data_IF_988710722663
#
_entry.id   IF_988710722663
#
_cell.length_a   1.000
_cell.length_b   1.000
_cell.length_c   1.000
_cell.angle_alpha   90.00
_cell.angle_beta   90.00
_cell.angle_gamma   90.00
#
_symmetry.space_group_name_H-M   'P 1'
#
loop_
_entity.id
_entity.type
_entity.pdbx_description
1 polymer ?
#
# COMPACT_ATOMS: atom_id res chain seq x y z
N UNK A 1 5.58 3.35 22.63
CA UNK A 1 5.64 4.87 21.72
C UNK A 1 5.78 4.62 20.21
N UNK A 2 5.04 4.80 19.67
CA UNK A 2 5.23 4.97 18.29
C UNK A 2 6.06 5.90 17.67
N UNK A 3 6.85 5.38 16.72
CA UNK A 3 7.90 6.02 15.68
C UNK A 3 6.87 7.50 15.24
N UNK A 4 7.50 8.14 14.63
CA UNK A 4 7.00 9.99 14.50
C UNK A 4 6.39 9.54 12.94
N UNK A 5 6.35 8.72 11.92
CA UNK A 5 5.38 8.53 11.02
C UNK A 5 5.93 8.90 9.96
N UNK A 6 5.34 8.60 9.08
CA UNK A 6 5.84 9.37 7.74
C UNK A 6 4.80 10.69 7.45
N UNK A 7 5.66 11.48 7.06
CA UNK A 7 5.37 13.57 7.15
C UNK A 7 5.22 13.28 5.41
N UNK A 8 4.05 14.44 5.26
CA UNK A 8 4.25 15.00 3.91
C UNK A 8 5.44 15.47 3.41
N UNK A 9 6.22 16.37 4.19
CA UNK A 9 7.24 17.00 3.54
C UNK A 9 7.91 15.61 3.39
N UNK A 10 8.15 14.43 3.64
CA UNK A 10 9.47 13.45 3.39
C UNK A 10 8.85 12.54 1.92
N UNK A 11 7.76 12.88 2.05
CA UNK A 11 6.98 11.84 0.86
C UNK A 11 7.03 12.39 -0.58
N UNK A 12 7.52 14.21 -0.30
CA UNK A 12 7.21 15.15 -1.61
C UNK A 12 9.48 15.61 -1.85
N UNK A 13 9.55 15.41 -0.86
CA UNK A 13 11.51 15.58 -0.97
C UNK A 13 11.98 14.54 -1.74
N UNK A 14 11.44 13.30 -1.44
CA UNK A 14 12.16 12.09 -2.17
C UNK A 14 11.51 11.40 -3.69
N UNK A 15 10.25 12.24 -3.84
CA UNK A 15 8.68 11.88 -4.62
C UNK A 15 8.88 12.67 -6.13
N UNK A 16 8.56 12.05 -7.18
CA UNK A 16 8.12 12.84 -8.31
C UNK A 16 6.78 13.09 -8.63
N UNK A 17 5.99 13.97 -8.80
CA UNK A 17 4.75 13.96 -9.05
C UNK A 17 4.39 13.85 -10.63
N UNK A 18 3.86 13.02 -10.58
CA UNK A 18 3.26 12.68 -11.88
C UNK A 18 1.83 12.04 -12.28
N UNK A 19 1.02 12.68 -12.90
CA UNK A 19 0.22 12.74 -13.29
C UNK A 19 -0.64 11.23 -13.36
N UNK A 20 -1.79 11.13 -12.96
CA UNK A 20 -2.23 9.84 -12.48
C UNK A 20 -2.69 9.08 -14.07
N UNK A 21 -3.08 9.72 -15.08
CA UNK A 21 -3.47 9.09 -16.70
C UNK A 21 -2.63 9.01 -17.40
N UNK A 22 -1.09 9.58 -16.55
CA UNK A 22 0.19 9.22 -17.78
C UNK A 22 0.69 8.39 -16.95
N UNK A 23 0.27 7.95 -15.72
CA UNK A 23 0.65 6.75 -15.03
C UNK A 23 -0.03 5.31 -15.59
N UNK A 24 -1.21 5.49 -15.70
CA UNK A 24 -2.07 4.34 -16.39
C UNK A 24 -1.83 4.27 -17.69
N UNK A 25 -1.16 5.44 -18.71
CA UNK A 25 -1.40 5.05 -19.83
C UNK A 25 0.41 4.16 -20.49
N UNK A 26 1.34 4.73 -19.10
CA UNK A 26 2.42 4.52 -18.87
C UNK A 26 2.18 2.73 -18.79
N UNK A 27 1.52 2.45 -17.89
CA UNK A 27 1.19 0.75 -17.39
C UNK A 27 0.60 0.26 -18.51
N UNK A 28 -0.48 0.59 -19.71
CA UNK A 28 -0.88 0.08 -20.45
C UNK A 28 0.48 -0.31 -22.05
N UNK A 29 1.05 0.96 -22.01
CA UNK A 29 1.86 0.87 -22.84
C UNK A 29 3.22 -0.51 -22.35
N UNK A 30 2.82 -0.99 -21.31
CA UNK A 30 4.28 -1.94 -21.04
C UNK A 30 3.19 -3.45 -21.08
N UNK A 31 1.90 -3.55 -20.69
CA UNK A 31 1.23 -4.20 -21.24
C UNK A 31 1.17 -5.22 -22.29
N UNK A 32 0.97 -4.18 -23.16
CA UNK A 32 1.13 -3.96 -24.81
C UNK A 32 2.27 -4.84 -25.11
N UNK A 33 3.44 -4.46 -24.27
CA UNK A 33 4.62 -5.18 -24.98
C UNK A 33 4.82 -6.36 -23.92
N UNK A 34 4.93 -6.49 -22.87
CA UNK A 34 4.66 -7.26 -22.36
C UNK A 34 3.92 -8.45 -21.77
N UNK A 35 3.45 -9.65 -22.81
CA UNK A 35 2.31 -10.40 -22.79
C UNK A 35 2.24 -11.04 -21.53
N UNK A 36 3.51 -11.18 -20.64
CA UNK A 36 3.51 -11.63 -19.44
C UNK A 36 3.92 -10.70 -18.25
N UNK A 37 3.45 -9.01 -17.73
CA UNK A 37 4.28 -8.32 -17.06
C UNK A 37 3.53 -8.53 -15.75
N UNK A 38 2.20 -9.36 -15.58
CA UNK A 38 1.87 -9.26 -14.20
C UNK A 38 2.87 -9.66 -13.13
N UNK A 39 3.53 -11.09 -13.67
CA UNK A 39 4.68 -11.04 -12.46
C UNK A 39 5.66 -10.72 -12.26
N UNK A 40 6.35 -10.24 -13.27
CA UNK A 40 7.52 -8.97 -13.72
C UNK A 40 7.00 -8.10 -12.50
N UNK A 41 5.89 -7.09 -13.13
CA UNK A 41 5.61 -6.23 -12.42
C UNK A 41 5.32 -5.94 -11.14
N UNK A 42 4.87 -7.71 -10.43
CA UNK A 42 4.41 -7.66 -9.16
C UNK A 42 6.18 -7.60 -8.10
N UNK A 43 6.89 -8.82 -8.90
CA UNK A 43 8.23 -8.98 -8.72
C UNK A 43 9.44 -7.37 -8.59
N UNK A 44 8.96 -6.38 -9.33
CA UNK A 44 10.06 -5.63 -9.17
C UNK A 44 9.42 -4.32 -8.16
N UNK A 45 7.61 -4.33 -8.52
CA UNK A 45 7.19 -3.32 -7.35
C UNK A 45 7.50 -4.17 -5.67
N UNK A 46 7.67 -5.48 -5.28
CA UNK A 46 7.78 -5.89 -4.15
C UNK A 46 9.27 -5.26 -4.48
N UNK A 47 10.79 -5.36 -4.65
CA UNK A 47 11.99 -4.99 -5.11
C UNK A 47 11.90 -3.39 -4.06
N UNK A 48 11.07 -2.74 -4.87
CA UNK A 48 10.78 -1.34 -4.85
C UNK A 48 10.18 -1.13 -3.11
N UNK A 49 9.46 -1.75 -2.64
CA UNK A 49 8.52 -1.22 -1.77
C UNK A 49 9.40 -1.95 -0.44
N UNK A 50 10.13 -2.99 -0.62
CA UNK A 50 11.33 -3.66 0.04
C UNK A 50 12.47 -2.65 0.53
N UNK A 51 12.87 -2.19 -0.27
CA UNK A 51 13.98 -0.82 -0.76
C UNK A 51 13.20 0.54 0.00
N UNK A 52 12.63 0.94 -0.49
CA UNK A 52 11.36 1.95 0.38
C UNK A 52 11.44 1.86 1.75
N UNK A 53 10.97 0.62 2.38
CA UNK A 53 10.71 0.33 3.83
C UNK A 53 11.98 0.83 4.42
N UNK A 54 13.16 -0.27 4.18
CA UNK A 54 13.89 -0.35 4.73
C UNK A 54 15.15 1.34 4.82
N UNK A 55 14.94 1.95 3.69
CA UNK A 55 15.44 3.83 3.53
C UNK A 55 14.60 4.53 4.89
N UNK A 56 13.11 3.87 5.19
CA UNK A 56 12.60 4.58 5.89
C UNK A 56 12.38 4.35 7.52
N UNK A 57 13.02 3.05 7.53
CA UNK A 57 13.55 2.01 8.83
C UNK A 57 14.74 2.70 9.33
N UNK A 58 15.84 3.15 8.25
CA UNK A 58 17.25 3.15 8.95
C UNK A 58 17.09 4.92 9.02
N UNK A 59 15.93 5.37 8.83
CA UNK A 59 15.58 7.05 9.23
C UNK A 59 14.22 6.76 10.12
N UNK A 60 14.55 6.13 11.08
CA UNK A 60 13.10 5.51 12.36
C UNK A 60 11.75 6.66 12.24
N UNK A 61 11.47 5.94 10.79
CA UNK A 61 10.11 6.85 10.32
C UNK A 61 9.10 5.65 10.65
N UNK A 62 9.59 4.28 10.07
CA UNK A 62 8.56 3.29 10.20
C UNK A 62 9.41 2.25 10.73
N UNK A 63 8.55 1.72 11.97
CA UNK A 63 8.90 0.29 12.36
C UNK A 63 7.99 -0.88 12.16
N UNK A 64 8.09 -2.17 12.44
CA UNK A 64 7.05 -3.16 12.53
C UNK A 64 6.16 -2.86 13.19
N UNK A 65 5.17 -1.92 13.91
CA UNK A 65 4.58 -1.82 14.96
C UNK A 65 3.53 -0.69 13.94
N UNK A 66 3.98 0.37 13.06
CA UNK A 66 3.41 1.36 12.24
C UNK A 66 3.37 0.44 11.47
N UNK A 67 3.81 -0.54 10.44
CA UNK A 67 4.37 -1.03 9.20
C UNK A 67 3.34 -1.04 8.51
N UNK A 68 2.23 -1.54 8.59
CA UNK A 68 0.75 -1.80 7.62
C UNK A 68 0.45 -0.39 7.96
N UNK A 69 0.00 0.74 8.59
CA UNK A 69 -1.12 1.60 8.69
C UNK A 69 0.02 2.84 7.78
N UNK A 70 1.33 3.06 7.91
CA UNK A 70 2.51 3.54 7.61
C UNK A 70 1.99 3.65 5.82
N UNK A 71 2.37 2.25 5.48
CA UNK A 71 1.76 1.53 3.94
C UNK A 71 1.01 2.47 3.33
N UNK A 72 -0.27 1.93 4.31
CA UNK A 72 -1.74 2.88 3.39
C UNK A 72 -2.06 4.17 3.74
N UNK A 73 -1.60 4.48 4.55
CA UNK A 73 -1.34 6.00 4.60
C UNK A 73 -0.75 6.57 3.50
N UNK A 74 0.53 5.92 3.12
CA UNK A 74 1.71 6.13 2.15
C UNK A 74 0.80 6.40 0.69
N UNK A 75 0.36 5.45 0.41
CA UNK A 75 -0.72 4.58 -1.07
C UNK A 75 -1.53 5.96 -0.98
N UNK A 76 -2.84 6.54 -0.14
CA UNK A 76 -3.06 7.22 -0.13
C UNK A 76 -2.99 8.89 -0.35
N UNK A 77 -1.83 8.67 0.49
CA UNK A 77 -1.29 9.95 0.19
C UNK A 77 -0.51 10.28 -1.11
N UNK A 78 0.30 9.52 -1.80
CA UNK A 78 0.90 9.68 -3.15
C UNK A 78 -0.35 9.58 -3.70
N UNK A 79 -1.64 9.08 -3.73
CA UNK A 79 -2.62 9.46 -4.67
C UNK A 79 -2.76 8.24 -5.47
N UNK A 80 -2.43 7.30 -5.36
CA UNK A 80 -2.20 5.82 -5.98
C UNK A 80 -4.30 5.39 -5.55
N UNK A 81 -4.87 5.48 -4.54
CA UNK A 81 -5.85 5.41 -3.99
C UNK A 81 -6.59 6.78 -3.51
N UNK A 82 -8.22 6.44 -3.51
CA UNK A 82 -9.03 7.33 -3.36
C UNK A 82 -9.34 7.41 -0.96
N UNK A 83 -9.54 5.58 -1.06
CA UNK A 83 -9.68 5.47 -0.11
C UNK A 83 -8.93 3.80 0.41
N UNK A 84 -8.56 3.81 1.13
CA UNK A 84 -7.71 2.66 2.08
C UNK A 84 -8.35 2.11 3.11
N UNK A 85 -8.97 1.24 3.55
CA UNK A 85 -9.59 0.33 4.49
C UNK A 85 -8.53 -1.39 5.18
N UNK A 86 -8.05 -1.18 6.23
CA UNK A 86 -7.63 -2.36 6.46
C UNK A 86 -9.22 -2.79 7.17
N UNK A 87 -9.80 -3.86 6.25
CA UNK A 87 -10.84 -4.45 7.26
C UNK A 87 -10.95 -5.64 7.92
N UNK A 88 -9.41 -6.65 8.11
CA UNK A 88 -9.04 -7.49 9.13
C UNK A 88 -7.46 -7.96 9.40
N UNK A 89 -7.51 -8.34 10.04
CA UNK A 89 -5.84 -8.81 10.15
C UNK A 89 -6.88 -9.88 11.23
N UNK A 90 -6.07 -11.16 10.79
CA UNK A 90 -6.22 -12.46 11.30
C UNK A 90 -4.50 -12.88 11.81
N UNK A 91 -4.58 -13.33 13.18
CA UNK A 91 -3.33 -13.64 13.48
C UNK A 91 -3.43 -15.27 14.08
N UNK A 92 -2.35 -16.02 13.48
CA UNK A 92 -2.54 -17.61 13.93
C UNK A 92 -1.38 -17.95 14.05
N UNK A 93 -0.87 -19.01 14.75
CA UNK A 93 0.22 -19.94 14.67
C UNK A 93 1.01 -19.93 13.12
N UNK A 94 1.97 -19.11 12.95
CA UNK A 94 2.67 -19.15 12.10
C UNK A 94 2.41 -18.08 10.97
N UNK A 95 1.42 -17.49 10.50
CA UNK A 95 0.57 -16.91 9.66
C UNK A 95 -0.21 -15.90 10.17
N UNK A 96 -0.04 -14.61 9.19
CA UNK A 96 -0.65 -13.55 9.89
C UNK A 96 -1.65 -12.90 8.14
N UNK A 97 -3.11 -12.97 8.34
CA UNK A 97 -3.61 -12.64 7.12
C UNK A 97 -4.10 -11.32 7.25
N UNK A 98 -3.45 -10.44 6.44
CA UNK A 98 -4.25 -8.69 6.18
C UNK A 98 -5.34 -9.32 4.93
N UNK A 99 -6.78 -8.14 5.28
CA UNK A 99 -7.40 -7.65 4.23
C UNK A 99 -7.53 -5.95 4.21
N UNK A 100 -7.06 -5.58 3.16
CA UNK A 100 -7.59 -4.30 2.49
C UNK A 100 -8.15 -4.21 1.83
N UNK A 101 -9.24 -3.13 2.30
CA UNK A 101 -10.37 -3.02 0.85
C UNK A 101 -9.84 -1.29 0.67
N UNK A 102 -9.59 -0.81 -0.81
CA UNK A 102 -9.44 0.09 -1.49
C UNK A 102 -9.99 0.40 -2.19
N UNK A 103 -10.71 1.81 -2.33
CA UNK A 103 -11.50 2.52 -3.39
C UNK A 103 -10.51 3.54 -4.04
N UNK A 104 -11.21 3.86 -5.48
CA UNK A 104 -10.25 4.54 -6.45
C UNK A 104 -9.12 3.83 -6.92
N UNK A 105 -8.28 2.92 -6.15
CA UNK A 105 -7.14 2.50 -6.83
C UNK A 105 -6.81 3.27 -8.08
N UNK A 106 -5.61 3.19 -8.39
CA UNK A 106 -4.78 3.68 -9.89
C UNK A 106 -5.13 3.11 -11.06
N UNK A 107 -4.83 1.58 -10.92
CA UNK A 107 -5.52 1.33 -12.18
C UNK A 107 -6.94 0.58 -11.92
N UNK A 108 -7.65 0.02 -11.10
CA UNK A 108 -8.36 -0.74 -10.71
C UNK A 108 -9.60 0.43 -11.52
N UNK A 109 -9.46 1.97 -11.12
CA UNK A 109 -10.45 3.26 -11.30
C UNK A 109 -11.00 3.35 -12.64
N UNK A 110 -9.59 3.00 -13.49
CA UNK A 110 -9.08 3.28 -14.85
C UNK A 110 -9.08 2.30 -16.32
N UNK A 111 -9.02 1.21 -15.89
CA UNK A 111 -9.05 0.46 -16.40
C UNK A 111 -10.46 -0.64 -16.46
N UNK A 112 -10.49 -1.26 -17.66
CA UNK A 112 -11.80 -2.27 -17.88
C UNK A 112 -10.54 -4.04 -17.98
N UNK A 113 -10.95 -4.60 -17.05
CA UNK A 113 -9.91 -5.97 -17.79
C UNK A 113 -11.20 -7.20 -16.80
N UNK A 114 -10.92 -8.36 -17.13
CA UNK A 114 -11.33 -9.96 -16.73
C UNK A 114 -10.47 -9.74 -15.34
N UNK A 115 -9.70 -9.89 -15.44
CA UNK A 115 -8.17 -10.08 -14.56
C UNK A 115 -7.77 -8.87 -13.58
N UNK A 116 -7.41 -9.36 -12.41
CA UNK A 116 -7.27 -8.29 -11.14
C UNK A 116 -5.77 -7.54 -11.99
N UNK A 117 -5.70 -6.36 -11.65
CA UNK A 117 -5.09 -5.13 -12.59
C UNK A 117 -3.59 -4.63 -11.77
N UNK A 118 -4.10 -4.13 -10.34
CA UNK A 118 -3.27 -3.27 -9.40
C UNK A 118 -2.00 -4.28 -9.15
N UNK A 119 -1.44 -5.28 -9.38
CA UNK A 119 0.03 -6.27 -9.71
C UNK A 119 0.71 -5.33 -8.81
N UNK A 120 1.13 -3.93 -9.60
CA UNK A 120 2.44 -2.85 -8.80
C UNK A 120 2.10 -2.67 -7.00
N UNK A 121 0.66 -2.74 -7.27
CA UNK A 121 0.25 -2.14 -5.78
C UNK A 121 0.74 -2.94 -5.14
N UNK A 122 0.41 -4.53 -5.06
CA UNK A 122 -0.13 -5.95 -4.42
C UNK A 122 1.30 -6.08 -4.44
N UNK A 123 2.32 -5.98 -5.17
CA UNK A 123 4.00 -6.42 -5.20
C UNK A 123 4.39 -5.45 -4.01
N UNK A 124 4.43 -4.06 -4.27
CA UNK A 124 5.00 -3.13 -3.30
C UNK A 124 4.41 -3.30 -1.77
N UNK A 125 3.50 -3.52 -1.31
CA UNK A 125 3.25 -3.72 -0.31
C UNK A 125 3.80 -4.72 0.29
N UNK A 126 3.39 -6.22 -0.36
CA UNK A 126 3.90 -7.60 0.20
C UNK A 126 5.45 -6.97 0.12
N UNK A 127 6.32 -6.51 -0.44
CA UNK A 127 7.76 -6.20 -0.16
C UNK A 127 8.02 -5.25 1.52
N UNK A 128 7.05 -4.45 1.03
CA UNK A 128 7.68 -3.29 2.14
C UNK A 128 7.08 -4.00 3.74
N UNK A 129 5.96 -4.79 3.85
CA UNK A 129 5.98 -6.21 5.07
C UNK A 129 6.99 -6.80 5.22
N UNK A 130 7.48 -7.78 4.02
CA UNK A 130 7.95 -8.69 4.23
C UNK A 130 9.46 -7.79 4.91
N UNK A 131 10.26 -6.50 4.21
CA UNK A 131 11.08 -6.25 5.02
C UNK A 131 11.08 -5.53 5.84
N UNK A 132 9.71 -5.34 6.93
CA UNK A 132 10.03 -4.85 7.98
C UNK A 132 9.73 -5.88 9.33
N UNK A 133 8.66 -6.90 8.79
CA UNK A 133 8.33 -8.12 9.26
C UNK A 133 9.45 -9.03 9.37
N UNK A 134 10.60 -9.08 8.38
CA UNK A 134 11.49 -10.24 8.23
C UNK A 134 10.94 -11.74 8.05
N UNK A 135 9.62 -11.39 7.93
CA UNK A 135 8.70 -12.31 7.41
C UNK A 135 8.70 -12.88 6.04
N UNK A 136 8.53 -14.06 4.77
CA UNK A 136 7.73 -14.49 3.85
C UNK A 136 6.56 -13.36 3.74
N UNK A 137 5.65 -12.46 2.55
CA UNK A 137 4.95 -12.00 2.73
C UNK A 137 4.46 -12.57 0.88
N UNK A 138 3.34 -12.72 0.85
CA UNK A 138 2.51 -13.34 -0.62
C UNK A 138 1.21 -12.41 -0.23
N UNK A 139 1.31 -11.79 -1.11
CA UNK A 139 -0.02 -10.97 -1.80
C UNK A 139 -0.38 -11.28 -2.77
N UNK A 140 -2.01 -11.11 -3.06
CA UNK A 140 -2.73 -11.18 -4.08
C UNK A 140 -4.12 -10.20 -3.82
N UNK A 141 -4.29 -10.08 -5.36
CA UNK A 141 -5.67 -8.99 -5.51
C UNK A 141 -7.14 -10.44 -5.94
N UNK A 142 -8.22 -9.78 -5.25
CA UNK A 142 -8.98 -11.11 -5.04
C UNK A 142 -9.95 -10.71 -6.06
N UNK A 143 -10.07 -8.82 -6.15
CA UNK A 143 -11.70 -8.82 -6.84
C UNK A 143 -11.11 -7.47 -6.78
N UNK A 144 -11.12 -6.41 -8.54
CA UNK A 144 -10.98 -4.79 -8.59
C UNK A 144 -12.46 -4.15 -9.54
N UNK A 145 -12.10 -3.07 -9.40
CA UNK A 145 -13.06 -2.29 -9.76
C UNK A 145 -13.00 -2.26 -11.43
N UNK A 146 -11.46 -2.37 -11.73
CA UNK A 146 -11.27 -2.86 -13.18
C UNK A 146 -12.18 -3.86 -13.86
N UNK A 147 -12.95 -4.97 -12.74
CA UNK A 147 -13.77 -5.94 -13.35
C UNK A 147 -14.97 -5.87 -12.87
N UNK A 148 -15.41 -4.37 -12.75
CA UNK A 148 -16.18 -3.85 -12.56
C UNK A 148 -17.21 -4.05 -10.95
N UNK A 149 -16.43 -4.35 -10.19
CA UNK A 149 -16.65 -4.30 -8.59
C UNK A 149 -16.56 -2.33 -7.85
N UNK A 150 -17.17 -2.39 -6.98
CA UNK A 150 -16.90 -0.70 -6.03
C UNK A 150 -15.60 -0.49 -6.48
N UNK A 151 -15.47 -1.59 -5.13
CA UNK A 151 -13.91 -1.36 -4.13
C UNK A 151 -12.56 -2.95 -4.75
N UNK A 152 -11.24 -2.38 -4.96
CA UNK A 152 -10.66 -3.67 -5.04
C UNK A 152 -9.98 -4.12 -3.67
N UNK A 153 -9.82 -5.59 -3.99
CA UNK A 153 -9.52 -6.15 -2.64
C UNK A 153 -8.32 -6.78 -2.41
N UNK A 154 -7.42 -6.87 -1.69
CA UNK A 154 -6.09 -7.22 -1.74
C UNK A 154 -6.11 -8.15 -0.01
N UNK A 155 -5.13 -9.38 -0.37
CA UNK A 155 -5.17 -10.28 0.62
C UNK A 155 -3.62 -10.65 0.80
N UNK A 156 -3.12 -10.17 1.76
CA UNK A 156 -1.52 -10.63 1.83
C UNK A 156 -1.44 -11.83 3.18
N UNK A 157 -0.52 -12.59 2.85
CA UNK A 157 -0.40 -14.02 3.64
C UNK A 157 1.08 -13.63 4.07
N UNK A 158 1.08 -12.81 5.46
CA UNK A 158 2.62 -12.59 6.22
C UNK A 158 2.92 -14.53 6.67
N UNK A 159 3.98 -14.85 6.48
CA UNK A 159 4.54 -16.14 6.66
C UNK A 159 5.38 -16.31 8.09
N UNK A 160 4.24 -15.44 9.51
CA UNK A 160 5.02 -15.47 10.42
C UNK A 160 3.56 -15.31 11.70
N UNK A 161 3.98 -15.17 12.87
CA UNK A 161 2.96 -14.33 13.55
C UNK A 161 3.03 -12.87 13.64
N UNK A 162 2.29 -12.18 13.64
CA UNK A 162 2.66 -10.31 13.26
C UNK A 162 1.47 -10.34 13.85
N UNK A 163 1.55 -10.28 15.33
CA UNK A 163 0.39 -9.70 16.31
C UNK A 163 0.31 -8.02 16.59
N UNK A 164 1.62 -7.29 16.16
CA UNK A 164 1.80 -5.59 16.16
C UNK A 164 0.87 -5.47 14.59
N UNK A 165 0.13 -6.22 13.50
CA UNK A 165 -0.44 -5.71 12.60
C UNK A 165 -1.89 -5.47 12.82
N UNK A 166 -2.40 -5.93 13.93
CA UNK A 166 -3.80 -6.24 14.21
C UNK A 166 -3.67 -4.95 14.79
N UNK A 167 -3.00 -3.78 15.45
CA UNK A 167 -3.35 -2.46 16.08
C UNK A 167 -4.33 -1.78 14.34
N UNK A 168 -3.53 -2.38 13.06
CA UNK A 168 -3.88 -1.54 12.09
C UNK A 168 -5.47 -1.82 11.94
N UNK A 169 -6.21 -2.70 12.67
CA UNK A 169 -7.34 -2.95 12.06
C UNK A 169 -8.42 -2.48 12.54
N UNK A 170 -9.41 -1.93 11.14
CA UNK A 170 -10.39 -0.64 11.27
C UNK A 170 -9.42 0.66 10.54
N UNK A 171 -8.39 0.84 10.74
CA UNK A 171 -7.68 1.96 10.05
C UNK A 171 -8.19 2.20 8.54
N UNK A 172 -8.00 3.48 8.68
CA UNK A 172 -9.53 4.05 7.52
C UNK A 172 -7.96 4.93 7.37
N UNK A 173 -7.58 5.73 5.60
CA UNK A 173 -7.03 6.98 5.12
C UNK A 173 -8.16 7.16 4.07
N UNK A 174 -8.45 8.46 3.84
CA UNK A 174 -8.99 9.09 2.44
C UNK A 174 -8.13 10.21 1.93
N UNK A 175 -8.29 10.07 0.53
CA UNK A 175 -7.11 11.40 -0.18
C UNK A 175 -7.63 12.51 0.90
N UNK A 176 -8.67 13.17 1.05
CA UNK A 176 -9.14 14.07 1.56
C UNK A 176 -8.10 14.39 3.29
N UNK A 177 -8.62 13.40 3.86
CA UNK A 177 -7.58 13.35 5.12
C UNK A 177 -6.25 13.10 4.83
N UNK A 178 -5.75 12.78 3.50
CA UNK A 178 -4.41 12.83 3.66
C UNK A 178 -3.29 14.11 3.06
N UNK A 179 -4.60 14.85 2.12
CA UNK A 179 -3.82 15.93 1.80
C UNK A 179 -4.14 17.05 2.67
N UNK A 180 -5.54 17.07 3.64
CA UNK A 180 -4.84 18.28 4.98
C UNK A 180 -3.92 17.73 5.79
N UNK A 181 -3.84 16.29 5.89
CA UNK A 181 -2.22 16.43 6.29
C UNK A 181 -1.37 17.11 6.03
N UNK A 182 -1.12 16.85 4.15
CA UNK A 182 -0.08 17.43 3.42
C UNK A 182 0.27 18.77 3.27
N UNK A 183 -1.34 19.58 3.68
CA UNK A 183 -1.27 21.40 3.75
C UNK A 183 -1.26 22.10 4.83
N UNK A 184 -1.49 21.41 5.92
CA UNK A 184 -1.33 21.71 7.12
C UNK A 184 0.11 21.83 8.04
N UNK A 185 1.19 21.41 7.49
CA UNK A 185 2.83 21.76 7.96
C UNK A 185 2.53 20.94 9.48
N UNK A 186 3.33 19.81 9.25
CA UNK A 186 4.61 19.59 10.37
C UNK A 186 4.04 19.57 12.05
N UNK A 187 2.62 19.25 12.32
CA UNK A 187 2.28 18.78 13.79
C UNK A 187 2.06 17.21 13.66
N UNK A 188 3.08 16.91 13.88
CA UNK A 188 2.74 14.70 14.61
C UNK A 188 1.77 14.20 14.59
N UNK A 189 1.29 13.28 13.62
CA UNK A 189 -0.35 12.62 13.77
C UNK A 189 -0.16 11.93 15.70
N UNK A 190 -1.07 12.87 16.02
CA UNK A 190 -1.74 12.38 17.37
C UNK A 190 -2.82 11.24 16.39
N UNK A 191 -2.73 10.18 16.62
CA UNK A 191 -3.48 9.06 15.84
C UNK A 191 -4.26 9.00 16.88
N UNK A 192 -5.38 9.07 17.24
CA UNK A 192 -6.51 9.20 17.96
C UNK A 192 -7.49 8.00 17.49
N UNK A 193 -7.48 7.24 18.35
CA UNK A 193 -8.63 6.15 18.34
C UNK A 193 -9.76 6.87 18.71
N UNK A 194 -10.49 6.66 18.02
CA UNK A 194 -11.92 7.17 18.35
C UNK A 194 -12.68 5.99 17.51
#
# INVERSE_FOLDING_TARGET
>A
MTGPGLTAGELLENGILVDRDIMVDMYRGFERVIRFAGGLLYAAAKKAGAAMARRLAERGRVTRENALESIVYTFVAAGYAEEAVVESVEVREGETTVRLRVRGALLGSRLKSRKPVDQPIVGFIAGWLEALLGCRVDGREERCAAQGYEDCIFLFRVRCRAPELGAARGFRVTRSSALKALTLGGRGLGLGAG
#
